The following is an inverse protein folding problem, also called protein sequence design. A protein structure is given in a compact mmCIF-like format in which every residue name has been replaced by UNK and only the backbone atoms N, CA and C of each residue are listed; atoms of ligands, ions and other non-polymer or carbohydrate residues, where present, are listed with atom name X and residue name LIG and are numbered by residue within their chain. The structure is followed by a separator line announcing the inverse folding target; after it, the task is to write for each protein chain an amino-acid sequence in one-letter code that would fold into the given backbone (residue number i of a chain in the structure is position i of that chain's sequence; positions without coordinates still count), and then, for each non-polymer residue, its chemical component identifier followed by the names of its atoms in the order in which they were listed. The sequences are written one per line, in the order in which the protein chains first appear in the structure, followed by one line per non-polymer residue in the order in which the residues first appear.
data_IF_107843103709
#
_entry.id   IF_107843103709
#
_cell.length_a   1.000
_cell.length_b   1.000
_cell.length_c   1.000
_cell.angle_alpha   90.00
_cell.angle_beta   90.00
_cell.angle_gamma   90.00
#
_symmetry.space_group_name_H-M   'P 1'
#
loop_
_entity.id
_entity.type
_entity.pdbx_description
1 polymer ?
#
# COMPACT_ATOMS: atom_id res chain seq x y z
N UNK A 1 -14.05 -5.11 6.08
CA UNK A 1 -15.68 -5.69 7.09
C UNK A 1 -15.55 -7.12 7.28
N UNK A 2 -15.42 -8.15 6.30
CA UNK A 2 -16.18 -9.64 6.78
C UNK A 2 -15.18 -10.25 7.53
N UNK A 3 -13.67 -9.93 7.25
CA UNK A 3 -12.00 -10.17 8.14
C UNK A 3 -12.57 -9.84 9.67
N UNK A 4 -12.92 -8.36 9.55
CA UNK A 4 -12.85 -7.91 11.30
C UNK A 4 -14.10 -8.89 11.78
N UNK A 5 -15.34 -8.54 11.46
CA UNK A 5 -16.33 -9.56 12.04
C UNK A 5 -15.78 -10.67 12.40
N UNK A 6 -15.15 -11.97 11.34
CA UNK A 6 -14.84 -12.74 11.77
C UNK A 6 -13.79 -13.13 13.13
N UNK A 7 -12.80 -12.17 13.04
CA UNK A 7 -12.33 -12.06 14.44
C UNK A 7 -12.32 -11.82 15.48
N UNK A 8 -13.47 -10.83 15.30
CA UNK A 8 -14.42 -10.27 16.48
C UNK A 8 -15.36 -11.51 17.04
N UNK A 9 -15.60 -12.66 16.27
CA UNK A 9 -16.52 -13.39 16.57
C UNK A 9 -15.29 -14.30 17.34
N UNK A 10 -14.42 -14.84 16.87
CA UNK A 10 -13.53 -15.83 17.01
C UNK A 10 -12.93 -15.17 18.01
N UNK A 11 -12.92 -14.03 18.80
CA UNK A 11 -11.72 -13.70 19.98
C UNK A 11 -12.68 -13.51 20.84
N UNK A 12 -13.86 -13.64 21.11
CA UNK A 12 -15.06 -13.66 22.17
C UNK A 12 -15.52 -15.06 22.48
N UNK A 13 -14.35 -16.08 21.84
CA UNK A 13 -14.88 -17.40 22.51
C UNK A 13 -14.04 -17.11 23.85
N UNK A 14 -13.91 -18.59 24.48
CA UNK A 14 -13.25 -18.80 25.87
C UNK A 14 -11.66 -19.48 25.45
N UNK A 15 -11.08 -19.13 26.45
CA UNK A 15 -9.62 -19.27 26.43
C UNK A 15 -8.87 -18.59 24.59
N UNK A 16 -9.34 -17.31 24.47
CA UNK A 16 -9.23 -16.54 23.21
C UNK A 16 -8.10 -15.85 23.33
N UNK A 17 -6.85 -14.96 23.28
CA UNK A 17 -6.09 -14.02 23.69
C UNK A 17 -6.51 -12.90 22.27
N UNK A 18 -6.49 -12.01 22.23
CA UNK A 18 -6.31 -11.06 21.62
C UNK A 18 -4.74 -10.49 20.55
N UNK A 19 -4.85 -10.43 19.36
CA UNK A 19 -3.87 -10.32 19.12
C UNK A 19 -3.28 -8.23 19.25
N UNK A 20 -2.03 -8.76 19.82
CA UNK A 20 -1.50 -7.34 19.74
C UNK A 20 -1.04 -6.03 18.31
N UNK A 21 -1.19 -5.18 18.48
CA UNK A 21 -1.13 -4.46 16.85
C UNK A 21 0.64 -4.46 17.24
N UNK A 22 1.04 -4.34 16.23
CA UNK A 22 2.36 -4.56 15.50
C UNK A 22 2.61 -2.47 16.00
N UNK A 23 3.99 -2.50 14.96
CA UNK A 23 4.44 -0.79 14.94
C UNK A 23 3.66 -0.36 13.66
N UNK A 24 3.42 -1.50 13.18
CA UNK A 24 3.31 -0.91 11.40
C UNK A 24 1.73 -1.88 11.02
N UNK A 25 1.12 -1.68 10.62
CA UNK A 25 -0.04 -2.73 9.94
C UNK A 25 0.41 -3.14 8.93
N UNK A 26 0.58 -4.55 8.67
CA UNK A 26 1.39 -5.10 7.70
C UNK A 26 0.56 -4.82 6.12
N UNK A 27 -1.14 -5.31 6.34
CA UNK A 27 -1.78 -5.02 5.59
C UNK A 27 -1.74 -3.75 4.30
N UNK A 28 -1.85 -2.27 5.07
CA UNK A 28 -1.74 -1.35 4.83
C UNK A 28 -0.73 -0.55 3.99
N UNK A 29 0.62 -1.22 4.58
CA UNK A 29 1.65 -0.86 4.17
C UNK A 29 2.12 -2.19 3.05
N UNK A 30 1.50 -3.48 3.11
CA UNK A 30 1.92 -3.79 1.88
C UNK A 30 1.08 -3.87 0.84
N UNK A 31 -0.28 -3.02 0.97
CA UNK A 31 -0.82 -2.88 0.41
C UNK A 31 -0.61 -1.39 -0.70
N UNK A 32 -0.08 -0.32 0.01
CA UNK A 32 0.64 0.48 -0.21
C UNK A 32 1.44 0.78 -1.54
N UNK A 33 2.97 -0.19 -0.62
CA UNK A 33 3.69 -0.90 -1.86
C UNK A 33 3.35 -1.18 -3.00
N UNK A 34 2.37 -2.19 -3.07
CA UNK A 34 1.90 -2.88 -4.17
C UNK A 34 0.97 -2.48 -4.90
N UNK A 35 0.79 -1.29 -4.75
CA UNK A 35 -0.24 0.05 -5.60
C UNK A 35 0.57 0.77 -6.42
N UNK A 36 1.84 1.02 -5.59
CA UNK A 36 2.90 1.68 -6.47
C UNK A 36 3.51 0.90 -7.19
N UNK A 37 3.72 -0.40 -7.08
CA UNK A 37 4.28 -1.17 -8.14
C UNK A 37 3.38 -1.56 -9.42
N UNK A 38 2.44 -1.39 -9.24
CA UNK A 38 0.87 -1.91 -10.33
C UNK A 38 1.03 -0.47 -11.11
N UNK A 39 1.22 0.85 -10.42
CA UNK A 39 0.99 2.00 -10.97
C UNK A 39 2.49 1.97 -12.05
N UNK A 40 3.47 1.96 -11.47
CA UNK A 40 4.33 2.07 -11.95
C UNK A 40 4.52 1.15 -13.45
N UNK A 41 4.39 0.18 -12.87
CA UNK A 41 4.26 -1.36 -14.18
C UNK A 41 3.42 -1.18 -15.04
N UNK A 42 2.14 -0.14 -14.81
CA UNK A 42 1.12 0.24 -16.04
C UNK A 42 1.56 1.44 -16.45
N UNK A 43 2.64 2.22 -16.31
CA UNK A 43 3.46 3.46 -16.88
C UNK A 43 4.21 2.88 -17.93
N UNK A 44 5.17 1.66 -17.36
CA UNK A 44 6.02 0.78 -17.99
C UNK A 44 5.49 0.02 -19.14
N UNK A 45 4.19 -0.53 -19.13
CA UNK A 45 3.17 -1.01 -20.18
C UNK A 45 2.89 -0.36 -21.14
N UNK A 46 1.98 0.94 -20.86
CA UNK A 46 1.51 1.33 -21.69
C UNK A 46 2.51 2.27 -23.31
N UNK A 47 2.11 2.01 -24.23
CA UNK A 47 2.63 2.11 -25.50
C UNK A 47 2.71 3.89 -25.14
N UNK A 48 3.96 4.59 -26.05
CA UNK A 48 3.88 6.00 -25.91
C UNK A 48 2.72 6.56 -27.05
N UNK A 49 1.71 5.71 -28.06
CA UNK A 49 0.63 5.96 -28.28
C UNK A 49 -0.35 6.37 -27.81
N UNK A 50 -0.54 4.69 -26.84
CA UNK A 50 -1.77 5.01 -25.68
C UNK A 50 -1.98 5.89 -24.81
N UNK A 51 -0.45 6.13 -24.13
CA UNK A 51 -0.15 7.13 -22.99
C UNK A 51 -1.09 8.78 -22.83
N UNK A 52 -2.27 8.62 -22.52
CA UNK A 52 -3.13 9.51 -22.47
C UNK A 52 -2.25 10.27 -21.66
N UNK A 53 -2.59 12.07 -21.66
CA UNK A 53 -2.51 13.09 -20.58
C UNK A 53 -3.31 12.81 -18.73
N UNK A 54 -4.25 12.20 -18.67
CA UNK A 54 -5.73 11.82 -18.37
C UNK A 54 -5.15 10.66 -17.55
N UNK A 55 -4.15 9.36 -17.79
CA UNK A 55 -3.89 8.23 -17.95
C UNK A 55 -2.43 8.52 -16.95
N UNK A 56 -1.58 9.44 -16.93
CA UNK A 56 -0.78 9.78 -16.63
C UNK A 56 -0.77 10.36 -15.11
N UNK A 57 -1.72 11.63 -15.32
CA UNK A 57 -2.44 12.10 -14.02
C UNK A 57 -2.32 11.34 -12.53
N UNK A 58 -3.35 10.30 -13.01
CA UNK A 58 -4.33 9.17 -12.23
C UNK A 58 -3.01 8.20 -12.03
N UNK A 59 -1.79 7.70 -12.69
CA UNK A 59 -1.04 6.95 -11.99
C UNK A 59 -0.49 7.44 -11.59
N UNK A 60 0.04 8.64 -11.47
CA UNK A 60 1.34 9.82 -10.49
C UNK A 60 0.31 9.93 -9.28
N UNK A 61 -1.05 10.38 -9.08
CA UNK A 61 -1.75 10.31 -8.19
C UNK A 61 -2.02 9.42 -7.32
N UNK A 62 -1.97 8.33 -7.64
CA UNK A 62 -2.39 7.00 -6.97
C UNK A 62 -0.37 6.59 -6.45
N UNK A 63 0.21 6.61 -7.34
CA UNK A 63 1.14 6.36 -6.76
C UNK A 63 1.84 7.54 -5.47
N UNK A 64 1.41 9.02 -5.62
CA UNK A 64 1.67 9.92 -4.75
C UNK A 64 0.81 9.41 -3.55
N UNK A 65 -0.63 8.94 -3.33
CA UNK A 65 -1.34 8.87 -2.71
C UNK A 65 -0.74 7.74 -2.01
N UNK A 66 -0.39 6.16 -3.01
CA UNK A 66 0.40 5.22 -1.85
C UNK A 66 1.58 5.57 -0.79
N UNK A 67 2.41 6.56 -1.41
CA UNK A 67 3.27 6.99 -0.55
C UNK A 67 3.55 7.51 0.31
N UNK A 68 2.38 8.40 0.50
CA UNK A 68 1.77 9.37 1.63
C UNK A 68 1.37 8.16 2.86
N UNK A 69 0.52 7.25 2.09
CA UNK A 69 0.46 5.86 3.20
C UNK A 69 1.55 5.56 4.00
N UNK A 70 2.46 5.41 2.91
CA UNK A 70 3.99 4.43 3.34
C UNK A 70 4.57 5.28 4.45
N UNK A 71 5.11 6.93 4.16
CA UNK A 71 5.29 7.88 5.16
C UNK A 71 4.36 8.18 6.44
N UNK A 72 2.85 8.03 6.48
CA UNK A 72 2.47 8.04 7.43
C UNK A 72 2.77 6.72 8.43
N UNK A 73 2.95 5.73 7.77
CA UNK A 73 2.85 4.49 8.26
C UNK A 73 3.86 4.58 8.87
N UNK A 74 5.61 4.93 8.15
CA UNK A 74 6.42 4.95 9.46
C UNK A 74 6.49 6.14 9.85
N UNK A 75 5.86 7.02 9.88
CA UNK A 75 6.11 8.12 10.92
C UNK A 75 5.93 7.76 12.36
N UNK A 76 4.37 7.19 11.97
CA UNK A 76 4.06 6.35 13.21
C UNK A 76 4.63 5.18 13.90
N UNK A 77 5.58 4.88 13.24
CA UNK A 77 6.31 3.83 13.39
C UNK A 77 7.43 4.40 14.47
N UNK A 78 8.39 5.49 13.46
CA UNK A 78 9.00 5.97 14.25
C UNK A 78 9.22 7.15 15.77
N UNK A 79 7.71 7.24 16.09
CA UNK A 79 7.28 7.49 17.26
C UNK A 79 7.32 6.74 18.39
N UNK A 80 6.97 5.27 17.96
CA UNK A 80 7.00 4.38 18.66
C UNK A 80 8.56 3.49 19.50
N UNK A 81 9.30 3.30 18.18
CA UNK A 81 10.72 2.72 17.81
C UNK A 81 11.73 3.16 19.01
N UNK A 82 12.24 1.99 19.86
CA UNK A 82 13.15 2.57 20.94
C UNK A 82 14.29 2.51 20.54
N UNK A 83 14.45 1.90 19.36
CA UNK A 83 16.33 2.19 18.90
C UNK A 83 16.29 2.76 17.92
N UNK A 84 17.85 3.49 18.16
CA UNK A 84 17.68 4.98 17.23
C UNK A 84 18.32 4.61 16.11
N UNK A 85 18.81 3.25 15.33
CA UNK A 85 19.42 2.77 14.62
C UNK A 85 18.00 2.15 13.30
N UNK A 86 17.18 2.23 13.90
CA UNK A 86 15.65 1.26 13.45
C UNK A 86 15.04 2.74 13.07
N UNK A 87 15.32 3.81 14.04
CA UNK A 87 14.10 5.08 13.42
C UNK A 87 14.93 5.76 12.43
N UNK A 88 16.12 5.90 12.44
CA UNK A 88 16.73 6.27 11.47
C UNK A 88 16.64 5.41 9.84
N UNK A 89 16.77 4.19 9.88
CA UNK A 89 16.20 3.22 8.89
C UNK A 89 14.78 3.76 8.34
N UNK A 90 13.77 3.71 8.83
CA UNK A 90 12.84 4.05 8.97
C UNK A 90 12.55 5.09 8.12
N UNK A 91 13.22 6.36 8.63
CA UNK A 91 13.16 7.51 7.76
C UNK A 91 13.99 8.04 6.56
N UNK A 92 15.35 6.92 6.75
CA UNK A 92 15.70 6.64 5.61
C UNK A 92 15.18 5.91 4.35
N UNK A 93 14.44 5.01 4.35
CA UNK A 93 13.69 4.33 3.78
C UNK A 93 12.89 5.18 2.71
N UNK A 94 11.78 5.88 3.93
CA UNK A 94 10.81 6.91 3.19
C UNK A 94 11.79 8.05 1.84
N UNK A 95 13.05 8.66 2.83
CA UNK A 95 13.20 9.58 1.75
C UNK A 95 14.06 8.69 0.62
N UNK A 96 14.41 7.61 0.40
CA UNK A 96 14.65 6.92 -0.58
C UNK A 96 13.19 6.90 -1.47
N UNK A 97 12.63 6.54 -1.02
CA UNK A 97 11.22 6.19 -1.65
C UNK A 97 10.53 7.52 -2.22
N UNK A 98 10.38 8.45 -1.77
CA UNK A 98 10.24 9.83 -2.18
C UNK A 98 11.15 10.75 -2.67
N UNK A 99 12.28 10.55 -2.73
CA UNK A 99 13.18 10.67 -4.15
C UNK A 99 13.28 10.14 -5.00
N UNK A 100 12.93 8.60 -4.94
CA UNK A 100 12.83 7.90 -6.56
C UNK A 100 11.70 8.46 -6.98
N UNK A 101 10.35 9.10 -6.14
CA UNK A 101 9.49 9.43 -6.78
C UNK A 101 9.57 10.71 -7.14
N UNK A 102 10.39 11.78 -6.98
CA UNK A 102 10.72 12.53 -7.38
C UNK A 102 11.37 13.03 -8.42
N UNK A 103 12.29 12.39 -8.81
CA UNK A 103 12.81 12.07 -10.25
C UNK A 103 11.98 11.56 -10.96
N UNK A 104 11.13 10.62 -10.90
CA UNK A 104 9.37 10.23 -11.83
C UNK A 104 9.49 11.39 -12.06
N UNK A 105 8.50 11.93 -11.11
CA UNK A 105 7.45 13.22 -11.23
C UNK A 105 7.95 14.20 -11.96
N UNK A 106 9.76 14.35 -11.99
CA UNK A 106 10.41 15.51 -12.31
C UNK A 106 10.27 14.99 -14.12
N UNK A 107 10.73 13.70 -14.56
CA UNK A 107 10.69 13.00 -15.73
C UNK A 107 9.48 12.75 -16.50
N UNK A 108 8.28 12.69 -15.90
CA UNK A 108 7.46 13.07 -16.60
C UNK A 108 6.58 14.39 -16.79
N UNK A 109 6.96 15.57 -15.77
CA UNK A 109 6.81 17.23 -16.31
C UNK A 109 7.29 17.43 -17.81
N UNK A 110 8.37 16.98 -17.50
CA UNK A 110 9.65 17.25 -18.94
C UNK A 110 8.62 16.50 -19.73
N UNK A 111 8.19 15.12 -19.73
CA UNK A 111 7.48 14.54 -21.04
C UNK A 111 6.34 15.07 -21.28
N UNK A 112 5.40 15.54 -20.19
CA UNK A 112 4.29 16.34 -20.86
C UNK A 112 4.53 17.64 -21.70
N UNK A 113 5.65 18.32 -21.36
CA UNK A 113 5.85 19.92 -21.37
C UNK A 113 6.44 19.47 -23.11
N UNK A 114 7.33 18.27 -23.33
CA UNK A 114 7.79 17.74 -24.22
C UNK A 114 7.83 16.26 -25.17
N UNK A 115 6.78 15.93 -25.60
CA UNK A 115 6.24 14.41 -25.36
C UNK A 115 7.58 13.92 -26.85
N UNK A 116 8.01 13.18 -26.38
CA UNK A 116 8.87 12.15 -27.08
C UNK A 116 9.56 10.81 -26.74
N UNK A 117 9.56 10.17 -28.06
CA UNK A 117 10.05 8.80 -27.27
C UNK A 117 11.27 8.29 -26.17
N UNK A 118 12.29 9.72 -26.25
CA UNK A 118 13.39 9.65 -24.96
C UNK A 118 12.64 10.14 -23.71
N UNK A 119 12.06 11.23 -23.84
CA UNK A 119 11.79 11.16 -22.71
C UNK A 119 11.20 10.50 -22.04
N UNK A 120 10.42 9.52 -22.91
CA UNK A 120 9.04 8.28 -22.44
C UNK A 120 10.19 7.30 -22.00
N UNK A 121 10.95 6.90 -23.01
CA UNK A 121 12.05 5.88 -22.13
C UNK A 121 12.80 6.42 -20.68
N UNK A 122 13.29 7.77 -20.85
CA UNK A 122 13.89 8.45 -19.51
C UNK A 122 12.44 7.60 -18.07
N UNK A 123 11.23 8.59 -18.29
CA UNK A 123 10.07 7.92 -17.06
C UNK A 123 10.13 6.81 -16.92
N UNK A 124 10.66 6.24 -17.77
CA UNK A 124 10.24 4.63 -17.68
C UNK A 124 11.33 3.82 -16.70
N UNK A 125 12.37 4.60 -16.90
CA UNK A 125 13.75 4.00 -16.59
C UNK A 125 13.80 4.27 -14.94
N UNK A 126 12.94 5.63 -14.73
CA UNK A 126 12.65 5.59 -13.34
C UNK A 126 11.66 4.76 -12.07
N UNK A 127 10.93 4.46 -13.68
CA UNK A 127 9.52 3.40 -12.41
C UNK A 127 10.40 2.19 -11.79
N UNK A 128 11.19 1.92 -11.88
CA UNK A 128 11.57 0.31 -11.02
C UNK A 128 12.77 1.39 -9.86
N UNK A 129 13.48 1.78 -10.02
CA UNK A 129 13.59 2.78 -8.70
C UNK A 129 12.89 2.99 -7.78
N UNK A 130 11.69 3.43 -8.24
CA UNK A 130 10.61 3.66 -7.28
C UNK A 130 10.33 2.63 -6.97
N UNK A 131 9.24 1.70 -7.72
CA UNK A 131 9.22 0.00 -7.14
C UNK A 131 9.81 -0.40 -6.44
N UNK A 132 10.99 -0.50 -6.62
CA UNK A 132 12.24 -1.32 -5.81
C UNK A 132 12.55 -0.61 -4.29
N UNK A 133 12.62 0.87 -4.47
CA UNK A 133 12.61 1.31 -2.88
C UNK A 133 11.60 1.17 -2.06
N UNK A 134 10.29 0.86 -2.61
CA UNK A 134 8.73 0.64 -1.77
C UNK A 134 8.80 -0.57 -1.43
N UNK A 135 9.23 -1.49 -2.60
CA UNK A 135 9.17 -2.84 -1.89
C UNK A 135 10.31 -3.34 -0.62
N UNK A 136 11.37 -2.22 -0.64
CA UNK A 136 12.53 -2.85 0.54
C UNK A 136 12.04 -2.43 1.56
N UNK A 137 11.70 -0.77 1.45
CA UNK A 137 10.64 -0.50 2.86
C UNK A 137 9.58 -1.42 3.81
N UNK A 138 8.92 -1.96 2.43
CA UNK A 138 7.79 -2.90 2.78
C UNK A 138 8.15 -3.91 3.46
N UNK A 139 9.68 -4.48 2.73
CA UNK A 139 10.20 -5.78 3.14
C UNK A 139 10.87 -5.68 4.63
N UNK A 140 11.15 -4.33 5.04
CA UNK A 140 12.10 -3.72 6.33
C UNK A 140 11.24 -3.75 7.41
N UNK A 141 9.94 -3.31 6.93
CA UNK A 141 9.01 -2.56 7.87
C UNK A 141 8.03 -4.04 8.01
N UNK A 142 7.93 -5.04 7.34
CA UNK A 142 7.31 -6.21 7.33
C UNK A 142 7.85 -7.40 8.21
N UNK A 143 9.19 -7.02 9.16
CA UNK A 143 10.21 -7.69 10.08
C UNK A 143 9.48 -7.90 10.94
N UNK A 144 9.57 -9.45 11.51
CA UNK A 144 9.04 -10.20 12.90
C UNK A 144 9.27 -9.04 14.09
N UNK A 145 9.81 -8.13 13.77
CA UNK A 145 10.17 -7.29 15.10
C UNK A 145 9.05 -6.11 15.28
N UNK A 146 8.49 -5.56 14.00
CA UNK A 146 7.40 -4.54 14.24
C UNK A 146 6.37 -5.12 13.67
N UNK A 147 6.06 -6.09 13.10
CA UNK A 147 4.43 -7.03 12.65
C UNK A 147 4.52 -7.35 14.42
N UNK A 148 2.98 -7.31 14.80
CA UNK A 148 2.47 -7.57 16.31
C UNK A 148 2.24 -8.96 16.37
N UNK A 149 1.68 -9.46 17.73
CA UNK A 149 1.57 -10.38 17.88
C UNK A 149 0.04 -10.86 17.14
N UNK A 150 0.17 -12.22 16.78
CA UNK A 150 -1.11 -12.74 15.90
C UNK A 150 -2.17 -13.16 17.36
N UNK A 151 -3.42 -13.17 17.38
CA UNK A 151 -4.14 -13.86 17.79
C UNK A 151 -4.37 -15.75 18.45
N UNK A 152 -4.62 -15.65 19.75
CA UNK A 152 -4.48 -17.17 20.36
C UNK A 152 -5.92 -17.42 19.90
N UNK A 153 -6.26 -18.36 19.06
CA UNK A 153 -7.46 -18.79 19.01
C UNK A 153 -7.53 -20.44 19.69
N UNK A 154 -8.86 -20.12 20.31
CA UNK A 154 -9.26 -21.89 20.52
C UNK A 154 -9.52 -22.53 19.34
N UNK A 155 -9.38 -24.08 19.01
CA UNK A 155 -10.15 -25.16 17.85
C UNK A 155 -11.32 -24.45 17.89
N UNK A 156 -12.52 -24.23 18.12
CA UNK A 156 -13.68 -24.01 18.14
C UNK A 156 -13.77 -22.78 17.25
N UNK A 157 -12.94 -21.76 18.00
CA UNK A 157 -12.92 -20.12 17.31
C UNK A 157 -12.13 -20.77 16.02
N UNK A 158 -11.49 -20.84 15.63
CA UNK A 158 -11.21 -21.05 14.22
C UNK A 158 -11.64 -21.50 13.56
N UNK A 159 -12.68 -22.84 13.97
CA UNK A 159 -13.43 -23.44 12.88
C UNK A 159 -14.52 -21.90 12.58
N UNK A 160 -14.95 -21.48 13.34
CA UNK A 160 -16.23 -20.56 12.98
C UNK A 160 -15.58 -19.50 12.38
N UNK A 161 -14.20 -18.99 12.96
CA UNK A 161 -12.96 -17.70 11.76
C UNK A 161 -13.18 -18.45 10.53
N UNK A 162 -12.98 -19.78 10.20
CA UNK A 162 -12.96 -20.35 8.56
C UNK A 162 -13.83 -20.62 8.06
N UNK A 163 -15.39 -20.95 8.75
CA UNK A 163 -16.71 -20.79 8.21
C UNK A 163 -16.90 -19.91 7.66
N UNK A 164 -16.97 -18.41 8.58
CA UNK A 164 -17.15 -17.12 7.95
C UNK A 164 -16.20 -16.84 6.97
N UNK A 165 -14.77 -17.02 7.03
CA UNK A 165 -14.10 -16.37 5.74
C UNK A 165 -14.07 -17.37 4.61
N UNK A 166 -14.83 -19.07 4.23
CA UNK A 166 -14.74 -19.86 3.27
C UNK A 166 -15.94 -19.48 2.69
N UNK A 167 -17.31 -18.83 3.47
CA UNK A 167 -17.94 -18.53 2.46
C UNK A 167 -17.98 -16.85 2.36
N UNK A 168 -17.36 -16.20 2.70
CA UNK A 168 -16.47 -14.43 2.07
C UNK A 168 -15.71 -14.96 0.78
N UNK A 169 -14.97 -16.18 0.78
CA UNK A 169 -14.42 -16.42 -0.13
C UNK A 169 -15.01 -17.08 -1.75
N UNK A 170 -16.42 -17.83 -0.80
CA UNK A 170 -16.99 -18.15 -2.04
C UNK A 170 -17.71 -16.48 -2.96
N UNK A 171 -18.21 -15.54 -2.07
CA UNK A 171 -18.54 -14.36 -2.88
C UNK A 171 -18.18 -14.12 -3.43
N UNK A 172 -16.11 -13.74 -3.07
CA UNK A 172 -15.38 -13.36 -4.16
C UNK A 172 -15.01 -14.03 -5.29
N UNK A 173 -14.91 -15.29 -4.92
CA UNK A 173 -14.46 -16.13 -6.22
C UNK A 173 -15.96 -15.85 -7.30
N UNK A 174 -17.17 -15.58 -6.75
CA UNK A 174 -18.31 -15.61 -7.83
C UNK A 174 -18.37 -14.06 -8.02
N UNK A 175 -17.93 -13.28 -7.70
CA UNK A 175 -17.60 -12.01 -8.34
C UNK A 175 -16.47 -11.97 -9.07
N UNK A 176 -15.40 -12.67 -8.44
CA UNK A 176 -14.51 -12.20 -9.71
C UNK A 176 -14.64 -13.13 -11.11
N UNK A 177 -15.77 -14.93 -11.14
CA UNK A 177 -16.13 -15.12 -12.30
C UNK A 177 -17.50 -14.33 -12.82
N UNK A 178 -17.83 -13.40 -12.07
CA UNK A 178 -18.98 -12.85 -12.98
C UNK A 178 -18.67 -11.37 -13.54
N UNK A 179 -17.07 -11.12 -13.28
CA UNK A 179 -16.86 -9.98 -13.60
C UNK A 179 -15.52 -10.31 -14.81
N UNK A 180 -15.36 -11.50 -14.88
CA UNK A 180 -14.62 -12.39 -16.14
C UNK A 180 -15.75 -12.85 -17.13
N UNK A 181 -17.00 -13.11 -16.78
CA UNK A 181 -18.10 -13.54 -17.73
C UNK A 181 -18.87 -12.13 -18.71
N UNK A 182 -18.72 -11.00 -17.33
CA UNK A 182 -19.16 -9.91 -17.92
C UNK A 182 -17.87 -8.95 -19.20
N UNK A 183 -16.55 -9.62 -18.62
CA UNK A 183 -15.36 -8.99 -19.61
C UNK A 183 -15.63 -10.02 -21.44
N UNK A 184 -16.24 -10.90 -20.88
CA UNK A 184 -16.08 -11.85 -22.07
C UNK A 184 -17.45 -11.64 -23.04
N UNK A 185 -18.67 -11.11 -22.44
CA UNK A 185 -19.68 -10.39 -23.19
C UNK A 185 -19.23 -8.81 -23.52
N UNK A 186 -18.31 -8.17 -23.21
CA UNK A 186 -17.83 -7.06 -23.40
C UNK A 186 -17.50 -7.41 -25.42
N UNK A 187 -16.87 -8.45 -25.27
CA UNK A 187 -16.27 -9.28 -26.99
C UNK A 187 -17.17 -10.08 -27.50
N UNK A 188 -18.06 -10.58 -26.72
CA UNK A 188 -18.90 -11.73 -27.83
C UNK A 188 -20.51 -11.37 -27.73
N UNK A 189 -21.33 -12.01 -28.79
CA UNK A 189 -22.65 -11.59 -28.47
C UNK A 189 -23.29 -12.54 -27.71
N UNK A 190 -23.87 -12.47 -26.48
CA UNK A 190 -24.98 -12.73 -25.66
C UNK A 190 -25.13 -14.37 -25.96
N UNK A 191 -24.75 -15.39 -25.81
CA UNK A 191 -24.74 -16.61 -25.83
C UNK A 191 -25.28 -17.46 -24.29
N UNK A 192 -26.02 -18.60 -24.96
CA UNK A 192 -26.85 -19.05 -23.67
C UNK A 192 -26.16 -19.03 -22.50
N UNK A 193 -24.96 -19.98 -22.92
CA UNK A 193 -23.88 -20.16 -21.77
C UNK A 193 -23.63 -19.28 -21.38
N UNK A 194 -23.23 -17.65 -21.83
CA UNK A 194 -23.07 -16.85 -20.71
C UNK A 194 -23.82 -16.48 -19.81
N UNK A 195 -25.57 -16.29 -20.17
CA UNK A 195 -26.14 -16.18 -19.31
C UNK A 195 -25.96 -17.03 -17.94
N UNK A 196 -26.23 -18.12 -18.41
CA UNK A 196 -26.33 -19.16 -17.00
C UNK A 196 -25.58 -19.57 -16.27
N UNK A 197 -24.05 -19.39 -16.85
CA UNK A 197 -22.89 -18.43 -15.97
C UNK A 197 -23.09 -17.36 -15.46
N UNK A 198 -23.39 -16.27 -15.56
CA UNK A 198 -23.70 -15.10 -15.02
C UNK A 198 -25.43 -15.55 -13.48
N UNK A 199 -25.92 -16.31 -14.36
CA UNK A 199 -27.01 -16.82 -13.22
C UNK A 199 -26.17 -17.36 -12.17
N UNK A 200 -25.39 -18.77 -12.30
CA UNK A 200 -25.01 -19.82 -11.45
C UNK A 200 -23.98 -18.49 -10.51
N UNK A 201 -23.24 -16.95 -11.14
CA UNK A 201 -22.45 -16.83 -10.22
C UNK A 201 -23.39 -15.65 -9.22
N UNK A 202 -24.56 -15.27 -9.59
CA UNK A 202 -25.60 -14.37 -9.03
C UNK A 202 -26.14 -15.59 -7.64
N UNK A 203 -26.40 -16.64 -8.25
CA UNK A 203 -26.94 -17.78 -7.41
C UNK A 203 -26.42 -18.18 -5.63
N UNK A 204 -24.80 -17.62 -6.28
CA UNK A 204 -23.60 -18.63 -5.31
C UNK A 204 -23.15 -17.51 -4.46
N UNK A 205 -23.89 -16.29 -4.95
CA UNK A 205 -23.64 -15.08 -4.32
C UNK A 205 -24.38 -15.26 -2.97
N UNK A 206 -25.86 -15.29 -3.38
CA UNK A 206 -26.92 -15.11 -3.04
C UNK A 206 -26.80 -16.10 -1.53
N UNK A 207 -26.60 -17.68 -2.13
CA UNK A 207 -26.61 -19.11 -1.48
C UNK A 207 -25.38 -18.49 -0.07
N UNK A 208 -24.26 -17.55 -0.45
CA UNK A 208 -23.11 -17.65 0.22
C UNK A 208 -23.21 -16.43 1.38
N UNK A 209 -24.11 -15.51 1.04
CA UNK A 209 -24.56 -14.39 1.73
C UNK A 209 -25.33 -15.23 2.97
N UNK A 210 -26.82 -16.07 2.35
CA UNK A 210 -27.72 -16.58 3.47
C UNK A 210 -26.71 -17.40 4.37
N UNK A 211 -25.73 -18.17 4.32
CA UNK A 211 -24.59 -18.81 4.47
C UNK A 211 -23.79 -18.25 6.02
N UNK A 212 -23.58 -16.40 5.69
CA UNK A 212 -22.40 -16.22 6.50
C UNK A 212 -24.20 -15.44 7.66
N UNK A 213 -24.79 -15.06 6.76
CA UNK A 213 -26.32 -14.63 7.95
C UNK A 213 -26.35 -15.35 8.91
N UNK A 214 -26.74 -16.80 8.33
CA UNK A 214 -26.69 -18.54 9.39
C UNK A 214 -25.58 -18.67 10.07
N UNK A 215 -24.34 -18.59 10.22
CA UNK A 215 -23.24 -18.62 10.99
C UNK A 215 -23.38 -17.81 11.95
N UNK A 216 -23.31 -16.17 11.27
CA UNK A 216 -23.47 -14.98 12.26
C UNK A 216 -24.82 -15.32 13.50
N UNK A 217 -25.83 -15.65 12.51
CA UNK A 217 -26.91 -15.78 13.67
C UNK A 217 -26.91 -16.85 14.67
N UNK A 218 -25.94 -17.84 14.32
CA UNK A 218 -25.90 -19.36 15.49
C UNK A 218 -25.26 -18.99 16.63
N UNK A 219 -24.29 -18.33 15.94
CA UNK A 219 -23.56 -17.50 17.15
C UNK A 219 -24.10 -16.24 18.11
N UNK A 220 -24.72 -15.41 17.32
CA UNK A 220 -25.39 -14.87 18.56
C UNK A 220 -26.02 -15.45 19.20
N UNK A 221 -26.80 -16.66 18.98
CA UNK A 221 -27.60 -17.70 19.55
C UNK A 221 -26.90 -18.36 21.06
N UNK A 222 -25.91 -18.84 20.16
CA UNK A 222 -25.27 -19.46 21.43
C UNK A 222 -24.57 -18.49 22.47
N UNK A 223 -24.26 -17.30 21.99
CA UNK A 223 -23.48 -16.18 23.13
C UNK A 223 -24.98 -15.56 24.07
N UNK A 224 -25.96 -16.00 23.68
CA UNK A 224 -27.20 -15.97 24.77
C UNK A 224 -27.88 -17.11 25.56
N UNK A 225 -27.56 -17.99 25.30
CA UNK A 225 -28.21 -19.34 26.05
C UNK A 225 -26.64 -19.01 26.77
N UNK A 226 -25.57 -19.22 26.62
CA UNK A 226 -24.27 -19.24 28.11
C UNK A 226 -24.85 -17.99 28.95
N UNK A 227 -25.21 -16.81 28.41
CA UNK A 227 -25.66 -15.71 29.75
C UNK A 227 -26.48 -16.65 30.55
N UNK A 228 -28.16 -17.02 29.99
CA UNK A 228 -29.31 -17.39 30.70
C UNK A 228 -28.73 -18.82 31.39
N UNK A 229 -27.83 -19.86 30.98
CA UNK A 229 -27.02 -20.76 32.04
C UNK A 229 -26.15 -20.46 33.60
N UNK A 230 -25.36 -18.89 33.20
CA UNK A 230 -24.71 -18.70 34.26
C UNK A 230 -25.86 -17.87 35.37
N UNK A 231 -27.64 -17.34 35.06
CA UNK A 231 -28.21 -17.09 36.03
C UNK A 231 -28.87 -18.07 37.25
N UNK A 232 -28.88 -19.45 36.14
CA UNK A 232 -29.79 -20.63 37.74
C UNK A 232 -28.63 -21.52 38.23
N UNK A 233 -27.33 -21.21 38.22
CA UNK A 233 -25.93 -21.80 39.32
C UNK A 233 -25.99 -21.13 40.79
N UNK A 234 -27.05 -19.94 41.12
CA UNK A 234 -26.72 -19.34 41.96
C UNK A 234 -27.95 -18.77 43.26
N UNK A 235 -28.31 -20.38 42.81
CA UNK A 235 -29.92 -20.77 44.39
C UNK A 235 -29.59 -22.20 44.74
N UNK A 236 -28.55 -22.15 45.77
CA UNK A 236 -28.60 -22.73 47.41
C UNK A 236 -27.45 -22.26 48.01
N UNK A 237 -28.50 -21.86 49.54
CA UNK A 237 -27.90 -20.48 50.10
C UNK A 237 -26.83 -21.11 51.34
N UNK A 238 -26.33 -20.20 51.76
CA UNK A 238 -26.18 -19.94 53.35
C UNK A 238 -25.23 -18.43 53.53
N UNK A 239 -26.14 -17.84 54.38
CA UNK A 239 -25.91 -16.74 55.00
C UNK A 239 -24.28 -16.76 56.02
N UNK A 240 -23.36 -15.51 55.59
CA UNK A 240 -22.91 -14.82 56.76
C UNK A 240 -22.76 -12.74 55.86
N UNK A 241 -23.06 -11.82 56.39
CA UNK A 241 -23.21 -10.75 56.54
C UNK A 241 -21.18 -10.44 56.85
N UNK A 242 -21.00 -9.32 55.47
CA UNK A 242 -20.59 -8.10 56.45
C UNK A 242 -19.77 -7.33 54.86
N UNK A 243 -19.94 -6.07 55.06
CA UNK A 243 -20.22 -4.96 54.40
C UNK A 243 -18.76 -3.90 54.50
N UNK A 244 -19.06 -2.60 53.87
CA UNK A 244 -18.42 -2.86 52.07
C UNK A 244 -17.14 -2.45 51.96
N UNK A 245 -16.38 -2.44 51.02
CA UNK A 245 -15.86 -0.94 49.74
C UNK A 245 -15.94 -1.73 48.64
N UNK A 246 -15.67 -0.72 47.52
CA UNK A 246 -16.50 -0.70 46.60
C UNK A 246 -15.06 -0.35 45.49
N UNK A 247 -14.57 -1.43 44.51
CA UNK A 247 -14.40 -0.84 42.89
C UNK A 247 -15.21 -1.90 42.50
N UNK A 248 -16.15 -1.36 41.46
CA UNK A 248 -17.15 -1.73 40.24
C UNK A 248 -16.31 -1.82 39.17
N UNK A 249 -15.99 -2.84 38.37
CA UNK A 249 -15.82 -3.38 37.18
C UNK A 249 -17.30 -3.22 36.28
N UNK A 250 -17.75 -2.68 35.65
CA UNK A 250 -18.83 -2.62 34.80
C UNK A 250 -18.33 -3.60 33.57
N UNK A 251 -19.01 -4.78 33.69
CA UNK A 251 -19.16 -5.47 32.50
C UNK A 251 -19.97 -5.67 31.74
N UNK A 252 -20.92 -4.84 30.80
CA UNK A 252 -22.08 -5.15 30.04
C UNK A 252 -22.04 -4.95 28.96
N UNK A 253 -22.77 -5.79 27.97
CA UNK A 253 -22.97 -6.02 26.53
C UNK A 253 -22.67 -4.97 25.71
N UNK A 254 -21.44 -4.96 24.70
CA UNK A 254 -21.53 -3.88 23.70
C UNK A 254 -22.83 -4.10 22.84
N UNK A 255 -23.77 -2.90 22.78
CA UNK A 255 -25.05 -2.14 21.79
C UNK A 255 -23.62 -1.57 20.74
N UNK A 256 -22.81 -2.17 20.27
CA UNK A 256 -21.49 -1.45 20.08
C UNK A 256 -21.43 -1.74 18.36
N UNK A 257 -21.98 -3.17 17.94
CA UNK A 257 -21.90 -3.33 16.33
C UNK A 257 -22.86 -2.48 16.09
N UNK A 258 -23.70 -2.63 15.73
CA UNK A 258 -25.10 -1.82 15.23
C UNK A 258 -24.59 -0.69 15.38
N UNK A 259 -23.98 0.21 16.07
CA UNK A 259 -23.33 1.84 16.36
C UNK A 259 -22.02 1.54 15.02
N UNK A 260 -21.06 0.67 15.51
CA UNK A 260 -19.94 1.08 14.32
C UNK A 260 -20.45 0.68 12.81
N UNK A 261 -20.98 0.19 12.52
CA UNK A 261 -21.99 0.41 11.10
C UNK A 261 -22.16 1.75 10.90
N UNK A 262 -22.91 2.33 12.00
CA UNK A 262 -23.46 3.54 11.72
C UNK A 262 -22.52 4.62 11.67
N UNK A 263 -21.22 4.77 12.13
CA UNK A 263 -20.53 5.77 12.46
C UNK A 263 -19.53 5.71 11.14
N UNK A 264 -18.66 4.55 10.86
CA UNK A 264 -18.10 4.34 9.98
C UNK A 264 -18.57 5.20 8.46
N UNK A 265 -19.88 5.71 8.32
CA UNK A 265 -20.31 6.48 7.31
C UNK A 265 -21.05 7.80 7.17
N UNK A 266 -20.64 8.88 7.71
CA UNK A 266 -20.99 9.99 7.83
C UNK A 266 -21.41 9.96 5.83
N UNK A 267 -22.04 10.03 5.88
CA UNK A 267 -21.95 11.08 3.64
C UNK A 267 -21.92 12.50 3.84
N UNK A 268 -20.59 13.13 3.48
CA UNK A 268 -20.65 14.31 2.93
C UNK A 268 -19.76 14.15 1.83
N UNK A 269 -19.91 14.35 0.70
CA UNK A 269 -19.29 15.19 -0.25
C UNK A 269 -19.40 16.78 0.05
N UNK A 270 -18.04 16.60 0.17
CA UNK A 270 -17.93 18.28 0.13
C UNK A 270 -16.59 18.11 -0.70
N UNK A 271 -16.12 18.63 -1.56
CA UNK A 271 -14.76 18.95 -2.32
C UNK A 271 -13.63 19.45 -1.69
N UNK A 272 -12.91 19.00 -1.78
CA UNK A 272 -11.72 20.28 -1.81
C UNK A 272 -10.80 20.19 -2.95
N UNK A 273 -11.21 22.01 -3.18
CA UNK A 273 -10.09 22.32 -4.32
C UNK A 273 -8.87 22.26 -4.05
N UNK A 274 -7.99 21.66 -4.86
CA UNK A 274 -6.72 21.63 -4.84
C UNK A 274 -5.87 20.42 -6.06
N UNK A 275 -5.30 20.94 -6.76
CA UNK A 275 -4.76 19.30 -7.55
C UNK A 275 -3.75 18.36 -6.55
N UNK A 276 -3.65 17.06 -6.19
CA UNK A 276 -3.01 16.39 -5.84
C UNK A 276 -1.49 16.71 -5.81
N UNK A 277 -1.26 17.17 -6.98
CA UNK A 277 0.40 17.17 -7.48
C UNK A 277 0.83 18.38 -6.59
N UNK A 278 0.54 19.50 -6.39
CA UNK A 278 0.77 20.77 -5.50
C UNK A 278 1.10 19.85 -4.39
N UNK A 279 0.43 19.49 -3.38
CA UNK A 279 0.47 18.95 -2.19
C UNK A 279 1.76 17.82 -2.06
N UNK A 280 1.66 16.76 -3.17
CA UNK A 280 2.97 16.10 -3.28
C UNK A 280 4.30 17.17 -3.36
N UNK A 281 4.04 17.87 -4.28
CA UNK A 281 5.10 19.19 -4.51
C UNK A 281 5.95 19.56 -3.49
N UNK A 282 4.50 19.86 -2.46
CA UNK A 282 4.98 20.74 -1.09
C UNK A 282 5.68 19.42 0.12
N UNK A 283 5.00 18.34 0.07
CA UNK A 283 5.60 17.44 0.84
C UNK A 283 7.19 16.66 0.62
N UNK A 284 7.32 17.00 -0.86
CA UNK A 284 9.00 16.59 -0.97
C UNK A 284 10.03 17.87 -0.48
N UNK A 285 8.78 19.12 -0.34
CA UNK A 285 9.80 20.18 -0.14
C UNK A 285 10.43 20.52 1.28
N UNK A 286 8.98 19.60 1.94
CA UNK A 286 9.10 20.03 3.48
C UNK A 286 10.50 18.53 4.10
N UNK A 287 10.31 17.53 3.49
CA UNK A 287 11.45 16.92 3.80
C UNK A 287 12.96 16.49 3.49
N UNK A 288 13.01 17.64 2.80
CA UNK A 288 14.22 17.85 2.38
C UNK A 288 15.31 19.24 3.52
N UNK A 289 15.90 18.63 4.52
CA UNK A 289 17.01 19.52 5.34
C UNK A 289 18.11 19.58 4.27
N UNK A 290 18.16 20.68 3.53
CA UNK A 290 19.40 21.70 3.15
C UNK A 290 18.99 22.51 2.10
N UNK A 291 19.97 23.82 2.97
CA UNK A 291 19.14 25.40 2.66
C UNK A 291 18.51 26.31 3.38
N UNK A 292 18.53 26.24 5.10
CA UNK A 292 18.34 27.28 5.72
C UNK A 292 19.74 28.27 6.21
N UNK A 293 20.46 28.64 5.09
CA UNK A 293 21.34 30.49 5.71
C UNK A 293 20.05 31.35 4.93
N UNK A 294 19.76 31.49 6.29
CA UNK A 294 18.85 33.04 6.23
C UNK A 294 19.80 34.12 6.26
N UNK A 295 19.17 34.84 4.87
CA UNK A 295 19.66 36.12 4.02
C UNK A 295 19.70 37.36 5.51
N UNK A 296 20.65 37.78 5.79
CA UNK A 296 20.73 38.95 6.47
C UNK A 296 21.56 40.03 6.07
N UNK A 297 20.73 40.81 5.64
CA UNK A 297 21.37 42.10 5.74
C UNK A 297 21.61 42.97 4.37
N UNK A 298 21.20 43.47 3.49
CA UNK A 298 21.64 44.63 2.45
C UNK A 298 20.84 45.71 2.52
N UNK A 299 20.97 46.81 3.25
CA UNK A 299 20.20 48.08 2.89
C UNK A 299 21.65 48.84 2.35
N UNK A 300 21.18 49.85 1.25
CA UNK A 300 22.01 51.00 0.53
C UNK A 300 23.02 50.72 0.96
N UNK A 301 24.17 51.34 -0.19
CA UNK A 301 25.01 52.32 -0.07
C UNK A 301 25.51 52.24 -1.34
N UNK A 302 25.33 53.88 -2.16
CA UNK A 302 25.96 54.07 -3.12
C UNK A 302 27.58 54.43 -3.30
N UNK A 303 28.20 54.45 -4.12
CA UNK A 303 29.39 55.18 -4.35
C UNK A 303 30.93 53.80 -4.12
N UNK A 304 32.01 54.13 -5.34
CA UNK A 304 32.17 54.89 -6.20
C UNK A 304 33.52 54.12 -7.31
N UNK A 305 34.14 54.86 -8.44
CA UNK A 305 34.83 54.68 -8.64
C UNK A 305 35.99 53.67 -9.39
N UNK A 306 36.15 53.50 -10.52
CA UNK A 306 37.65 53.42 -10.90
C UNK A 306 37.65 51.48 -11.86
N UNK A 307 37.48 51.98 -12.54
CA UNK A 307 38.40 52.17 -14.37
C UNK A 307 39.88 51.22 -14.50
N UNK A 308 39.88 51.23 -15.91
CA UNK A 308 41.12 50.46 -16.51
C UNK A 308 41.24 48.82 -16.93
N UNK A 309 41.26 48.73 -18.14
CA UNK A 309 42.32 47.97 -19.36
C UNK A 309 42.95 46.78 -19.41
N UNK A 310 42.57 46.45 -20.75
CA UNK A 310 42.96 45.79 -21.52
C UNK A 310 44.42 44.77 -21.04
N UNK A 311 44.64 43.73 -22.00
CA UNK A 311 44.91 43.99 -23.04
C UNK A 311 45.04 41.69 -23.38
N UNK A 312 45.25 41.94 -24.67
CA UNK A 312 45.53 40.63 -25.58
C UNK A 312 46.60 39.35 -26.05
N UNK A 313 45.58 38.49 -26.53
CA UNK A 313 46.44 37.30 -27.40
C UNK A 313 47.54 36.46 -27.11
N UNK A 314 47.57 35.39 -27.42
CA UNK A 314 48.42 34.28 -28.24
C UNK A 314 48.27 33.34 -28.24
N UNK A 315 47.40 32.54 -29.45
CA UNK A 315 47.91 31.59 -30.56
C UNK A 315 48.85 30.59 -30.11
N UNK A 316 48.39 29.20 -30.75
CA UNK A 316 48.32 28.66 -32.04
C UNK A 316 48.59 26.98 -32.04
N UNK A 317 47.20 26.58 -32.79
CA UNK A 317 47.37 25.01 -33.46
C UNK A 317 48.39 23.74 -32.98
N UNK A 318 48.12 22.78 -33.16
CA UNK A 318 48.13 22.22 -34.42
C UNK A 318 47.50 20.66 -34.71
N UNK A 319 46.74 19.77 -35.32
CA UNK A 319 46.16 18.79 -35.23
C UNK A 319 46.94 17.89 -36.47
N UNK A 320 46.79 16.66 -36.93
CA UNK A 320 46.49 15.34 -36.59
C UNK A 320 46.62 14.41 -36.86
N UNK A 321 47.22 12.95 -37.00
CA UNK A 321 47.88 11.59 -37.93
C UNK A 321 46.97 10.52 -37.26
N UNK A 322 47.12 9.82 -38.38
CA UNK A 322 46.22 8.70 -38.88
C UNK A 322 46.35 7.16 -38.66
N UNK A 323 45.93 6.09 -38.65
CA UNK A 323 45.71 4.86 -39.11
C UNK A 323 46.80 4.11 -38.34
N UNK A 324 46.37 2.63 -37.68
CA UNK A 324 46.51 1.60 -38.34
C UNK A 324 46.10 0.25 -37.81
N UNK A 325 45.62 -0.49 -38.51
CA UNK A 325 44.96 -2.21 -38.32
C UNK A 325 45.84 -2.95 -39.51
N UNK A 326 46.67 -3.81 -39.22
CA UNK A 326 46.14 -5.48 -39.74
C UNK A 326 46.91 -6.27 -38.67
N UNK A 327 46.16 -7.83 -38.17
CA UNK A 327 45.16 -8.38 -38.91
C UNK A 327 45.36 -9.63 -38.04
N UNK A 328 44.17 -10.70 -38.89
CA UNK A 328 44.11 -12.26 -38.67
C UNK A 328 44.46 -13.06 -40.02
N UNK A 329 45.34 -14.16 -39.89
CA UNK A 329 44.50 -15.38 -40.09
C UNK A 329 44.57 -16.78 -39.52
N UNK A 330 43.97 -17.74 -39.13
CA UNK A 330 43.76 -19.25 -39.14
C UNK A 330 44.67 -20.04 -38.20
N UNK A 331 44.10 -20.90 -37.62
CA UNK A 331 43.57 -22.28 -38.47
C UNK A 331 43.58 -23.23 -36.92
N UNK A 332 42.12 -24.15 -37.12
CA UNK A 332 41.92 -25.72 -37.27
C UNK A 332 42.20 -26.22 -35.55
N UNK A 333 41.90 -27.20 -34.89
CA UNK A 333 40.58 -28.28 -35.62
C UNK A 333 39.82 -29.12 -34.63
N UNK A 334 38.84 -29.91 -34.82
CA UNK A 334 38.25 -30.78 -34.25
C UNK A 334 37.92 -31.04 -33.12
N UNK A 335 36.99 -32.11 -32.43
CA UNK A 335 35.66 -32.37 -32.82
C UNK A 335 34.97 -33.27 -32.14
N UNK A 336 33.83 -33.16 -32.14
CA UNK A 336 32.83 -34.93 -32.06
C UNK A 336 32.53 -35.04 -30.54
N UNK A 337 31.20 -35.09 -30.22
CA UNK A 337 30.09 -35.83 -30.54
C UNK A 337 29.47 -35.61 -29.32
N UNK A 338 27.95 -35.13 -29.35
CA UNK A 338 26.64 -36.69 -29.52
C UNK A 338 26.12 -36.79 -28.12
N UNK A 339 24.85 -36.69 -27.87
CA UNK A 339 23.84 -37.50 -27.21
C UNK A 339 23.76 -38.15 -25.64
N UNK A 340 22.40 -37.46 -24.70
CA UNK A 340 21.56 -38.58 -25.08
C UNK A 340 20.68 -38.23 -23.99
N UNK A 341 19.49 -38.48 -23.49
CA UNK A 341 18.56 -38.54 -22.75
C UNK A 341 17.71 -37.51 -21.88
#
# INVERSE_FOLDING_TARGET
LCSHVSYICAISFKDCCQAIPGLVDRYSISLAGLEIKLSCNRLKKTRVDDLSPQLIIDLCSNISKHISVLTNICKSADEKVRDEGTRDQFKLCVKSVTCAAGCLIASIKTYKSHPSTRYHARFINFCDPVSTTAQALVTFATEEDFVGKEAVLSPEARDVQKSILAACMSIVSACIQLCRTVRELSYDLMTSHHKDKLRMCMDNVDRSSVQIHEILQRYHESEQSSHLNSTHSSDKGSNCDNNPTSAKGNNSPPRHLANLFREEFPEHGKSPESPPHEKFTQLLREQSPLASSNSGDLRQSEQNSGNVDGYSERGTRDSPEEMTIPGSPSSETSGHSAASR
#
